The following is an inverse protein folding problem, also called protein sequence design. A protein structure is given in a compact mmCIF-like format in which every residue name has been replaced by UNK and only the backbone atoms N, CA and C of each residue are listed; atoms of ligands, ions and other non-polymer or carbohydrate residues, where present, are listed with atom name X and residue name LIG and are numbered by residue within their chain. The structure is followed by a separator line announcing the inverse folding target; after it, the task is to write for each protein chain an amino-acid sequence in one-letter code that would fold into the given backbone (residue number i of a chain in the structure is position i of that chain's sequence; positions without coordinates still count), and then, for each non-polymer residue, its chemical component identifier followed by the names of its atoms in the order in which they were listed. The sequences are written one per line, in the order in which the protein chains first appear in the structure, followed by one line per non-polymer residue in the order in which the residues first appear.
data_IF_064914486130
#
_entry.id   IF_064914486130
#
_cell.length_a   1.000
_cell.length_b   1.000
_cell.length_c   1.000
_cell.angle_alpha   90.00
_cell.angle_beta   90.00
_cell.angle_gamma   90.00
#
_symmetry.space_group_name_H-M   'P 1'
#
loop_
_entity.id
_entity.type
_entity.pdbx_description
1 polymer ?
#
# COMPACT_ATOMS: atom_id res chain seq x y z
N UNK A 1 -16.45 10.41 1.36
CA UNK A 1 -16.13 9.97 0.80
C UNK A 1 -16.99 8.12 0.67
N UNK A 2 -17.37 8.27 -0.44
CA UNK A 2 -18.64 7.28 -0.46
C UNK A 2 -17.84 5.92 -0.98
N UNK A 3 -16.65 6.02 -1.97
CA UNK A 3 -15.84 4.93 -2.81
C UNK A 3 -14.64 4.53 -1.98
N UNK A 4 -14.66 5.04 -0.82
CA UNK A 4 -13.18 4.25 0.29
C UNK A 4 -14.18 2.65 0.49
N UNK A 5 -14.95 2.30 0.86
CA UNK A 5 -14.76 1.04 1.23
C UNK A 5 -15.26 -0.18 0.25
N UNK A 6 -15.77 0.57 -0.90
CA UNK A 6 -15.25 -0.53 -2.21
C UNK A 6 -14.43 -0.69 -2.09
N UNK A 7 -12.88 0.09 -2.72
CA UNK A 7 -11.44 -0.22 -2.38
C UNK A 7 -10.94 -0.74 -1.02
N UNK A 8 -11.79 -1.16 0.23
CA UNK A 8 -11.18 -2.33 0.84
C UNK A 8 -11.94 -3.54 1.03
N UNK A 9 -12.63 -3.24 -0.15
CA UNK A 9 -13.61 -4.77 -0.57
C UNK A 9 -13.54 -4.78 -1.64
N UNK A 10 -11.81 -4.83 -2.70
CA UNK A 10 -12.34 -5.36 -4.26
C UNK A 10 -12.70 -6.17 -4.98
N UNK A 11 -13.36 -7.15 -4.04
CA UNK A 11 -13.35 -8.95 -5.19
C UNK A 11 -14.72 -9.44 -3.51
N UNK A 12 -16.00 -10.08 -4.19
CA UNK A 12 -16.86 -10.78 -3.63
C UNK A 12 -16.02 -11.43 -2.20
N UNK A 13 -16.46 -11.38 -1.04
CA UNK A 13 -15.68 -11.88 0.41
C UNK A 13 -15.68 -13.64 0.44
N UNK A 14 -16.34 -13.91 -0.80
CA UNK A 14 -16.31 -15.56 -0.79
C UNK A 14 -14.99 -16.15 -1.05
N UNK A 15 -13.92 -15.64 -0.57
CA UNK A 15 -12.55 -16.63 -1.08
C UNK A 15 -12.14 -17.04 0.84
N UNK A 16 -12.27 -18.05 1.09
CA UNK A 16 -11.60 -18.60 2.33
C UNK A 16 -10.60 -18.44 2.86
N UNK A 17 -10.45 -17.69 3.48
CA UNK A 17 -8.76 -17.62 3.77
C UNK A 17 -8.50 -17.17 5.48
N UNK A 18 -7.81 -17.85 6.15
CA UNK A 18 -8.02 -17.17 7.61
C UNK A 18 -6.80 -16.14 8.00
N UNK A 19 -6.36 -15.92 6.61
CA UNK A 19 -4.87 -15.41 6.52
C UNK A 19 -5.26 -13.74 6.44
N UNK A 20 -4.63 -13.17 7.03
CA UNK A 20 -4.73 -11.62 7.37
C UNK A 20 -3.92 -10.96 5.89
N UNK A 21 -4.32 -10.01 5.50
CA UNK A 21 -4.02 -9.75 4.35
C UNK A 21 -3.37 -8.01 4.16
N UNK A 22 -2.33 -7.30 3.44
CA UNK A 22 -1.88 -6.30 3.15
C UNK A 22 -1.91 -6.17 2.10
N UNK A 23 -2.37 -4.58 1.47
CA UNK A 23 -2.81 -4.24 0.33
C UNK A 23 -2.46 -2.62 0.26
N UNK A 24 -1.97 -2.24 -0.79
CA UNK A 24 -2.72 -1.12 -1.20
C UNK A 24 -3.32 -0.61 -2.35
N UNK A 25 -4.03 -0.19 -2.28
CA UNK A 25 -4.95 0.69 -3.45
C UNK A 25 -4.52 2.01 -3.45
N UNK A 26 -4.48 2.81 -4.65
CA UNK A 26 -4.00 4.15 -4.81
C UNK A 26 -5.53 5.14 -5.14
N UNK A 27 -5.60 6.22 -5.08
CA UNK A 27 -6.82 7.29 -5.81
C UNK A 27 -6.05 8.49 -6.46
N UNK A 28 -6.14 8.32 -7.57
CA UNK A 28 -5.38 9.62 -8.22
C UNK A 28 -6.84 10.85 -7.92
N UNK A 29 -5.93 11.76 -7.69
CA UNK A 29 -6.71 13.43 -7.45
C UNK A 29 -6.56 14.06 -8.61
N UNK A 30 -7.76 15.67 -8.65
CA UNK A 30 -7.85 16.17 -9.50
C UNK A 30 -6.61 16.19 -10.52
N UNK A 31 -5.67 16.29 -9.51
CA UNK A 31 -4.21 17.09 -9.93
C UNK A 31 -3.23 16.11 -10.13
N UNK A 32 -3.32 14.55 -10.61
CA UNK A 32 -3.22 13.85 -10.94
C UNK A 32 -2.03 13.16 -9.62
N UNK A 33 -2.16 13.42 -8.43
CA UNK A 33 -1.73 13.38 -7.32
C UNK A 33 -2.42 11.89 -6.69
N UNK A 34 -0.93 11.29 -6.42
CA UNK A 34 -1.29 9.54 -6.04
C UNK A 34 -2.10 9.90 -4.46
N UNK A 35 -3.05 9.35 -3.45
CA UNK A 35 -3.48 8.88 -2.37
C UNK A 35 -3.10 7.50 -2.13
N UNK A 36 -2.51 7.48 -1.53
CA UNK A 36 -2.26 5.80 -1.17
C UNK A 36 -3.37 5.49 0.33
N UNK A 37 -3.80 3.94 -0.11
CA UNK A 37 -4.84 3.51 0.79
C UNK A 37 -4.04 2.17 1.22
N UNK A 38 -3.60 2.55 2.53
CA UNK A 38 -2.90 1.14 2.65
C UNK A 38 -4.07 0.38 3.57
N UNK A 39 -4.02 -1.07 3.45
CA UNK A 39 -5.17 -1.54 4.36
C UNK A 39 -4.76 -2.78 4.91
N UNK A 40 -5.30 -3.09 5.69
CA UNK A 40 -5.13 -4.59 6.52
C UNK A 40 -6.46 -5.32 6.98
N UNK A 41 -6.30 -6.02 5.85
CA UNK A 41 -7.81 -6.96 5.37
C UNK A 41 -7.64 -8.39 6.39
N UNK A 42 -8.63 -8.25 7.08
CA UNK A 42 -8.90 -9.55 8.34
C UNK A 42 -10.43 -10.38 8.11
N UNK A 43 -9.87 -11.24 6.73
CA UNK A 43 -10.89 -11.92 5.96
C UNK A 43 -12.21 -12.75 7.42
N UNK A 44 -11.33 -13.11 8.64
CA UNK A 44 -12.17 -13.77 9.74
C UNK A 44 -13.35 -12.99 10.49
N UNK A 45 -13.34 -11.68 9.55
CA UNK A 45 -13.91 -10.83 11.21
C UNK A 45 -14.63 -9.85 10.08
N UNK A 46 -14.41 -10.15 8.70
CA UNK A 46 -14.99 -9.10 7.91
C UNK A 46 -14.33 -7.58 8.03
N UNK A 47 -13.53 -7.41 8.44
CA UNK A 47 -12.79 -5.91 9.09
C UNK A 47 -11.61 -5.76 8.28
N UNK A 48 -11.66 -4.27 7.63
CA UNK A 48 -10.67 -3.51 6.75
C UNK A 48 -10.40 -2.70 7.66
N UNK A 49 -9.28 -2.12 8.09
CA UNK A 49 -8.30 -1.36 8.59
C UNK A 49 -7.51 -0.08 7.40
N UNK A 50 -7.89 1.11 7.48
CA UNK A 50 -7.56 2.43 5.97
C UNK A 50 -7.04 3.01 6.28
N UNK A 51 -5.95 3.06 6.47
CA UNK A 51 -5.33 4.41 6.33
C UNK A 51 -4.84 5.27 4.93
N UNK A 52 -5.27 6.55 4.50
CA UNK A 52 -5.42 7.22 3.69
C UNK A 52 -3.85 8.20 3.48
N UNK A 53 -3.05 8.55 2.85
CA UNK A 53 -1.77 9.02 2.56
C UNK A 53 -0.98 9.36 1.24
N UNK A 54 -0.30 10.68 1.35
CA UNK A 54 0.41 10.56 0.33
C UNK A 54 1.84 10.56 0.04
N UNK A 55 2.02 9.76 1.08
CA UNK A 55 3.56 9.16 1.46
C UNK A 55 3.47 8.21 1.41
N UNK A 56 4.50 7.23 0.38
CA UNK A 56 4.84 6.21 0.26
C UNK A 56 5.44 5.18 0.75
N UNK A 57 4.77 5.57 2.21
CA UNK A 57 5.82 4.77 3.32
C UNK A 57 5.07 3.46 3.86
N UNK A 58 5.35 2.35 2.61
CA UNK A 58 4.46 0.76 2.65
C UNK A 58 4.87 0.64 4.31
N UNK A 59 6.04 0.35 4.48
CA UNK A 59 6.28 -1.13 5.69
C UNK A 59 6.07 -0.15 7.31
N UNK A 60 6.13 1.65 7.01
CA UNK A 60 5.98 2.38 8.30
C UNK A 60 4.15 1.81 8.02
N UNK A 61 3.19 2.02 7.02
CA UNK A 61 1.93 2.08 7.52
C UNK A 61 1.25 0.93 7.87
N UNK A 62 1.65 -0.14 7.24
CA UNK A 62 1.63 -1.70 7.51
C UNK A 62 1.85 -2.00 8.73
N UNK A 63 2.88 -1.60 9.42
CA UNK A 63 3.22 -1.71 10.73
C UNK A 63 2.14 -1.01 12.09
N UNK A 64 1.90 -0.03 11.45
CA UNK A 64 1.11 0.69 11.85
C UNK A 64 -0.15 0.06 11.99
N UNK A 65 -0.57 0.02 10.99
CA UNK A 65 -2.22 -0.69 10.92
C UNK A 65 -2.20 -1.87 11.33
N UNK A 66 -1.07 -2.75 11.52
CA UNK A 66 -0.97 -4.06 12.84
C UNK A 66 -0.94 -3.69 13.90
N UNK A 67 -0.25 -2.65 14.71
CA UNK A 67 -0.54 -2.42 15.76
C UNK A 67 -1.93 -1.67 16.28
N UNK A 68 -2.69 -0.50 15.47
CA UNK A 68 -3.79 -0.22 15.59
C UNK A 68 -5.11 -1.68 16.09
N UNK A 69 -4.70 -3.23 14.78
CA UNK A 69 -5.68 -3.83 14.96
C UNK A 69 -5.20 -4.46 16.38
N UNK A 70 -4.13 -4.72 17.12
CA UNK A 70 -3.84 -5.03 18.40
C UNK A 70 -4.17 -4.10 19.38
N UNK A 71 -4.18 -2.74 19.19
CA UNK A 71 -4.96 -1.90 20.19
C UNK A 71 -6.67 -2.07 20.33
N UNK A 72 -6.58 -2.09 18.89
CA UNK A 72 -8.48 -2.80 18.65
C UNK A 72 -9.14 -3.90 19.58
N UNK A 73 -8.18 -4.66 19.52
CA UNK A 73 -8.58 -5.93 20.04
C UNK A 73 -8.90 -6.23 21.29
N UNK A 74 -7.70 -5.40 21.69
CA UNK A 74 -7.67 -5.29 23.71
C UNK A 74 -8.49 -4.10 23.98
N UNK A 75 -9.49 -3.46 23.03
CA UNK A 75 -10.52 -2.33 23.99
C UNK A 75 -10.06 -1.43 23.68
N UNK A 76 -8.12 -1.17 23.58
CA UNK A 76 -7.83 0.38 24.13
C UNK A 76 -7.57 1.21 23.09
N UNK A 77 -8.90 1.89 22.65
CA UNK A 77 -8.58 3.00 21.14
C UNK A 77 -9.93 3.75 21.59
N UNK A 78 -9.08 5.25 22.18
CA UNK A 78 -10.01 6.64 22.06
C UNK A 78 -9.46 7.45 21.35
N UNK A 79 -8.43 7.32 20.61
CA UNK A 79 -8.30 8.32 19.45
C UNK A 79 -6.75 7.88 18.91
N UNK A 80 -6.46 7.70 17.26
CA UNK A 80 -4.83 7.88 16.61
C UNK A 80 -4.82 8.75 16.01
N UNK A 81 -4.00 10.28 16.73
CA UNK A 81 -3.31 10.77 16.11
C UNK A 81 -2.12 10.78 15.14
N UNK A 82 -1.79 10.83 14.42
CA UNK A 82 -1.06 10.88 13.22
C UNK A 82 -0.25 12.28 13.28
N UNK A 83 0.97 12.46 13.89
CA UNK A 83 1.91 13.68 13.49
C UNK A 83 2.80 13.26 13.48
N UNK A 84 3.48 14.25 12.05
CA UNK A 84 4.77 14.06 11.87
C UNK A 84 5.43 15.19 12.60
N UNK A 85 6.49 14.91 13.18
CA UNK A 85 7.15 15.83 13.63
C UNK A 85 8.54 16.20 13.27
N UNK A 86 9.06 16.79 12.76
CA UNK A 86 10.49 17.02 12.17
C UNK A 86 11.25 17.84 13.44
N UNK A 87 12.11 17.35 14.10
CA UNK A 87 12.94 17.80 15.58
C UNK A 87 14.17 18.27 14.48
N UNK A 88 14.34 19.78 15.13
CA UNK A 88 16.08 20.20 15.03
C UNK A 88 17.03 19.27 15.52
N UNK A 89 17.58 18.43 15.19
CA UNK A 89 18.96 17.84 15.03
C UNK A 89 18.84 16.11 14.71
N UNK A 90 17.44 15.83 14.19
CA UNK A 90 17.38 14.80 12.98
C UNK A 90 17.91 14.84 11.51
N UNK A 91 18.87 14.30 11.01
CA UNK A 91 18.69 13.96 9.67
C UNK A 91 17.85 13.70 8.47
N UNK A 92 16.58 12.78 8.98
CA UNK A 92 15.07 12.70 8.63
C UNK A 92 14.08 12.99 9.45
N UNK A 93 13.18 13.01 8.97
CA UNK A 93 11.80 13.26 9.21
C UNK A 93 11.17 11.85 10.16
N UNK A 94 10.78 12.66 11.68
CA UNK A 94 10.15 11.36 12.25
C UNK A 94 8.74 11.33 12.09
N UNK A 95 7.77 9.92 11.97
CA UNK A 95 6.31 10.16 12.55
C UNK A 95 6.37 9.50 14.04
N UNK A 96 5.57 10.82 14.90
CA UNK A 96 5.33 9.96 15.99
C UNK A 96 3.64 9.66 15.60
N UNK A 97 3.40 8.74 16.55
CA UNK A 97 2.01 8.19 16.77
C UNK A 97 1.87 8.01 17.80
N UNK A 98 0.86 9.33 18.34
CA UNK A 98 0.56 9.42 19.73
C UNK A 98 -0.96 8.91 19.96
N UNK A 99 -0.87 7.96 19.83
CA UNK A 99 -2.06 6.90 21.23
C UNK A 99 -2.63 8.12 22.01
N UNK A 100 -3.03 8.43 22.50
CA UNK A 100 -3.88 8.91 24.30
C UNK A 100 -3.99 7.97 25.34
N UNK A 101 -3.60 6.63 24.99
CA UNK A 101 -3.70 5.82 25.88
C UNK A 101 -2.43 4.48 25.95
N UNK A 102 -1.30 4.54 25.56
CA UNK A 102 -0.01 3.94 25.90
C UNK A 102 1.23 5.08 26.16
N UNK A 103 1.74 5.01 27.27
CA UNK A 103 2.92 5.41 27.56
C UNK A 103 4.22 5.66 26.68
N UNK A 104 4.33 4.47 25.65
CA UNK A 104 5.20 3.99 24.88
C UNK A 104 4.87 4.68 23.63
N UNK A 105 5.27 6.02 22.67
CA UNK A 105 5.09 6.10 21.64
C UNK A 105 5.80 5.88 20.55
N UNK A 106 4.90 4.69 19.74
CA UNK A 106 5.87 4.16 18.36
C UNK A 106 6.23 5.35 17.58
N UNK A 107 7.57 5.71 17.17
CA UNK A 107 8.87 6.40 16.44
C UNK A 107 8.95 5.38 15.25
N UNK A 108 8.71 6.15 14.43
CA UNK A 108 8.72 5.74 13.04
C UNK A 108 9.90 6.81 12.30
N UNK A 109 11.12 5.98 11.46
CA UNK A 109 11.89 7.07 10.95
C UNK A 109 11.48 7.13 9.59
N UNK A 110 11.60 8.16 8.88
CA UNK A 110 10.83 8.37 7.57
C UNK A 110 11.87 7.76 6.09
N UNK A 111 11.50 6.66 5.55
CA UNK A 111 11.96 6.34 4.52
C UNK A 111 13.07 7.61 3.52
N UNK A 112 14.42 7.54 3.02
CA UNK A 112 14.93 8.21 2.23
C UNK A 112 13.85 8.56 0.93
N UNK A 113 13.28 9.26 0.75
CA UNK A 113 13.05 9.00 -0.58
C UNK A 113 13.74 8.65 -2.12
N UNK A 114 15.35 8.84 -1.93
CA UNK A 114 16.25 8.99 -2.79
C UNK A 114 16.85 7.33 -3.04
N UNK A 115 16.62 6.80 -1.89
CA UNK A 115 17.20 5.32 -1.81
C UNK A 115 16.40 4.11 -2.81
N UNK A 116 17.09 3.87 -2.87
CA UNK A 116 16.89 2.67 -3.88
C UNK A 116 15.86 1.68 -3.33
N UNK A 117 14.68 0.85 -3.31
CA UNK A 117 14.45 -0.47 -2.80
C UNK A 117 15.14 -1.21 -2.53
N UNK A 118 15.56 -2.11 -1.24
CA UNK A 118 16.29 -2.85 -1.29
C UNK A 118 15.28 -4.40 -1.06
N UNK A 119 15.99 -5.76 -1.37
CA UNK A 119 15.39 -6.81 -0.69
C UNK A 119 16.47 -7.37 0.18
N UNK A 120 15.28 -7.46 1.16
CA UNK A 120 14.00 -8.20 1.54
C UNK A 120 13.29 -6.97 2.03
N UNK A 121 13.77 -6.24 2.01
CA UNK A 121 13.62 -4.48 2.96
C UNK A 121 12.16 -3.82 2.49
N UNK A 122 12.33 -3.82 1.25
CA UNK A 122 10.87 -3.36 0.32
C UNK A 122 9.83 -4.63 0.47
N UNK A 123 8.69 -4.26 0.84
CA UNK A 123 8.12 -5.77 0.58
C UNK A 123 7.34 -6.09 -0.84
N UNK A 124 6.55 -4.84 -1.22
CA UNK A 124 6.57 -4.30 -2.85
C UNK A 124 7.23 -5.27 -3.91
N UNK A 125 9.17 -5.13 -3.58
CA UNK A 125 9.44 -5.47 -4.87
C UNK A 125 10.38 -7.44 -4.38
N UNK A 126 9.88 -7.23 -2.63
CA UNK A 126 10.45 -8.46 -2.90
C UNK A 126 9.32 -9.59 -3.09
N UNK A 127 8.13 -9.32 -2.92
CA UNK A 127 6.82 -10.29 -3.53
C UNK A 127 7.20 -10.10 -5.24
N UNK A 128 6.84 -8.89 -5.82
CA UNK A 128 7.96 -8.99 -7.06
C UNK A 128 8.68 -10.21 -8.01
N UNK A 129 9.81 -9.98 -7.22
CA UNK A 129 10.75 -11.17 -7.11
C UNK A 129 10.50 -12.34 -7.17
N UNK A 130 9.55 -12.69 -5.83
CA UNK A 130 9.07 -14.34 -5.46
C UNK A 130 8.11 -14.35 -6.65
N UNK A 131 6.69 -13.15 -7.15
CA UNK A 131 5.60 -14.28 -7.71
C UNK A 131 5.80 -13.80 -9.27
N UNK A 132 6.73 -13.25 -10.05
CA UNK A 132 6.92 -13.39 -11.21
C UNK A 132 8.23 -13.97 -11.81
N UNK A 133 8.19 -14.52 -12.68
CA UNK A 133 9.43 -15.32 -13.56
C UNK A 133 10.34 -13.95 -13.97
N UNK A 134 11.38 -14.02 -14.24
CA UNK A 134 12.45 -13.49 -14.90
C UNK A 134 11.88 -12.95 -16.61
N UNK A 135 11.36 -13.85 -17.54
CA UNK A 135 10.74 -13.84 -18.58
C UNK A 135 10.29 -12.97 -18.44
N UNK A 136 8.59 -13.09 -18.16
CA UNK A 136 7.60 -12.10 -17.63
C UNK A 136 7.71 -10.58 -17.48
N UNK A 137 8.83 -10.84 -16.36
CA UNK A 137 9.55 -9.59 -15.39
C UNK A 137 9.71 -8.32 -17.18
N UNK A 138 10.63 -8.87 -17.62
CA UNK A 138 11.20 -8.26 -18.65
C UNK A 138 10.33 -7.68 -19.71
N UNK A 139 9.59 -8.78 -20.08
CA UNK A 139 8.25 -8.51 -21.05
C UNK A 139 7.43 -7.42 -20.50
N UNK A 140 7.18 -7.48 -19.18
CA UNK A 140 6.16 -5.96 -18.53
C UNK A 140 7.51 -5.13 -18.50
N UNK A 141 8.06 -5.17 -18.32
CA UNK A 141 9.10 -3.86 -18.09
C UNK A 141 9.39 -3.23 -19.77
N UNK A 142 9.92 -4.17 -20.81
CA UNK A 142 9.64 -3.33 -22.18
C UNK A 142 8.21 -3.08 -22.49
N UNK A 143 7.19 -3.76 -21.57
CA UNK A 143 5.68 -3.13 -22.04
C UNK A 143 5.88 -1.87 -21.75
N UNK A 144 6.10 -1.51 -20.64
CA UNK A 144 5.53 -0.43 -19.73
C UNK A 144 6.99 1.20 -20.54
N UNK A 145 8.12 0.19 -21.09
CA UNK A 145 9.03 1.28 -21.71
C UNK A 145 7.97 1.80 -23.03
N UNK A 146 7.08 0.39 -23.96
CA UNK A 146 6.03 1.37 -24.63
C UNK A 146 4.39 1.83 -24.48
N UNK A 147 5.36 2.26 -23.20
CA UNK A 147 3.40 2.87 -22.62
C UNK A 147 2.25 2.00 -22.79
N UNK A 148 2.52 0.61 -22.66
CA UNK A 148 1.38 -0.58 -23.57
C UNK A 148 0.13 -0.68 -22.25
N UNK A 149 -0.88 -0.73 -22.33
CA UNK A 149 -2.01 -0.98 -21.65
C UNK A 149 -1.79 -2.59 -21.25
N UNK A 150 -1.53 -2.47 -19.87
CA UNK A 150 -1.30 -3.52 -18.96
C UNK A 150 -2.02 -3.89 -17.65
N UNK A 151 -2.04 -5.33 -17.88
CA UNK A 151 -2.97 -5.61 -17.33
C UNK A 151 -2.27 -6.73 -16.28
N UNK A 152 -2.58 -6.80 -14.94
CA UNK A 152 -2.16 -7.56 -13.89
C UNK A 152 -3.15 -8.88 -12.85
N UNK A 153 -3.34 -9.91 -13.20
CA UNK A 153 -4.22 -10.75 -12.62
C UNK A 153 -3.44 -11.53 -11.36
N UNK A 154 -3.79 -11.61 -10.01
CA UNK A 154 -3.70 -12.41 -9.20
C UNK A 154 -4.81 -12.85 -8.24
N UNK A 155 -4.22 -14.01 -7.24
CA UNK A 155 -5.21 -14.30 -6.66
C UNK A 155 -5.04 -13.81 -5.09
N UNK A 156 -4.24 -13.11 -4.83
CA UNK A 156 -4.33 -12.80 -3.77
C UNK A 156 -3.88 -10.90 -3.71
N UNK A 157 -4.67 -10.11 -3.43
CA UNK A 157 -4.84 -8.86 -3.40
C UNK A 157 -3.21 -8.09 -2.83
N UNK A 158 -2.39 -9.00 -1.99
CA UNK A 158 -1.20 -8.44 -1.58
C UNK A 158 0.33 -8.43 -2.49
N UNK A 159 0.02 -9.56 -3.28
CA UNK A 159 0.53 -10.23 -4.42
C UNK A 159 0.51 -9.11 -5.26
N UNK A 160 -1.07 -9.07 -6.07
CA UNK A 160 -1.13 -7.70 -6.95
C UNK A 160 -0.70 -6.44 -6.87
N UNK A 161 -1.31 -6.28 -5.46
CA UNK A 161 -0.94 -4.25 -5.37
C UNK A 161 0.84 -4.18 -5.39
N UNK A 162 1.79 -5.42 -4.16
CA UNK A 162 3.11 -5.14 -4.49
C UNK A 162 4.05 -5.31 -5.70
N UNK A 163 2.77 -6.39 -6.39
CA UNK A 163 3.42 -6.25 -7.87
C UNK A 163 3.91 -4.65 -8.81
N UNK A 164 2.32 -4.43 -8.89
CA UNK A 164 1.84 -3.38 -9.72
C UNK A 164 3.00 -2.22 -9.07
N UNK A 165 3.40 -1.86 -7.75
CA UNK A 165 3.83 -0.84 -7.01
C UNK A 165 5.42 -0.75 -6.89
N UNK A 166 5.79 -2.11 -7.21
CA UNK A 166 7.32 -2.37 -7.09
C UNK A 166 7.34 -2.01 -8.80
N UNK A 167 6.54 -2.84 -9.81
CA UNK A 167 6.80 -2.17 -11.45
C UNK A 167 7.18 -0.18 -12.06
N UNK A 168 5.94 -0.30 -10.77
CA UNK A 168 6.21 1.40 -11.11
C UNK A 168 7.77 2.37 -10.71
N UNK A 169 8.36 1.21 -9.08
CA UNK A 169 9.61 1.70 -9.23
C UNK A 169 10.93 1.15 -9.67
N UNK A 170 10.72 0.37 -10.86
CA UNK A 170 11.44 -0.77 -11.00
C UNK A 170 11.48 0.34 -12.56
N UNK A 171 11.17 1.15 -12.85
CA UNK A 171 11.03 2.08 -14.12
C UNK A 171 11.99 2.99 -13.82
N UNK A 172 12.26 3.52 -11.95
CA UNK A 172 13.08 4.82 -11.62
C UNK A 172 14.26 5.18 -12.45
N UNK A 173 14.29 6.30 -12.94
CA UNK A 173 14.15 7.81 -12.69
C UNK A 173 13.04 8.17 -13.44
N UNK A 174 12.47 6.86 -14.18
CA UNK A 174 10.75 7.48 -14.82
C UNK A 174 10.05 7.22 -13.92
N UNK A 175 9.14 7.75 -13.99
CA UNK A 175 7.56 7.40 -13.26
C UNK A 175 6.47 7.16 -14.34
N UNK A 176 5.94 6.67 -14.57
CA UNK A 176 4.00 6.22 -14.77
C UNK A 176 3.40 7.50 -15.02
N UNK A 177 2.84 8.40 -15.92
CA UNK A 177 2.09 8.89 -16.43
C UNK A 177 0.73 8.58 -16.79
N UNK A 178 0.38 7.68 -16.93
CA UNK A 178 -0.99 7.14 -17.66
C UNK A 178 -1.65 6.22 -16.12
N UNK A 179 -2.93 6.31 -17.20
CA UNK A 179 -3.75 5.49 -15.53
C UNK A 179 -3.01 4.03 -14.87
N UNK A 180 -3.42 4.47 -13.39
CA UNK A 180 -2.52 3.85 -12.59
C UNK A 180 -3.71 3.38 -11.26
N UNK A 181 -3.95 2.18 -11.84
CA UNK A 181 -5.04 1.46 -10.49
C UNK A 181 -4.70 0.17 -10.05
N UNK A 182 -3.58 0.20 -9.02
CA UNK A 182 -3.70 -1.35 -8.81
C UNK A 182 -4.77 -1.76 -7.85
N UNK A 183 -5.75 -1.72 -8.38
CA UNK A 183 -6.54 -2.39 -7.69
C UNK A 183 -8.04 -2.28 -8.35
N UNK A 184 -8.21 -2.67 -9.25
CA UNK A 184 -10.03 -2.04 -9.56
C UNK A 184 -10.69 -2.91 -9.45
N UNK A 185 -11.63 -2.78 -8.78
CA UNK A 185 -13.30 -2.76 -7.95
C UNK A 185 -14.16 -3.57 -9.39
N UNK A 186 -15.43 -4.24 -9.00
CA UNK A 186 -15.73 -4.59 -9.93
C UNK A 186 -16.55 -3.49 -10.69
N UNK A 187 -17.18 -2.86 -10.02
CA UNK A 187 -17.45 -2.14 -10.43
C UNK A 187 -17.08 -0.52 -11.48
N UNK A 188 -15.60 -0.80 -11.44
CA UNK A 188 -14.76 -0.04 -12.33
C UNK A 188 -13.88 -0.52 -13.64
N UNK A 189 -14.78 -2.33 -13.97
CA UNK A 189 -14.40 -3.13 -15.09
C UNK A 189 -14.42 -2.44 -16.56
N UNK A 190 -15.17 -1.89 -16.86
CA UNK A 190 -15.71 -0.87 -17.68
C UNK A 190 -14.23 -0.17 -18.21
N UNK A 191 -13.41 0.24 -17.23
CA UNK A 191 -12.11 0.68 -17.68
C UNK A 191 -11.10 0.30 -17.99
N UNK A 192 -11.06 -0.97 -18.51
CA UNK A 192 -10.31 -1.94 -19.34
C UNK A 192 -11.00 -1.95 -20.61
N UNK A 193 -11.49 -1.72 -21.13
CA UNK A 193 -11.75 -1.26 -22.29
C UNK A 193 -11.99 -0.53 -23.23
#
# INVERSE_FOLDING_TARGET
CKTLPKFCFPYDIQRDGVAVQHFTFVLTDLEGCQRFGFCRLTNSTQTCLCMLSYLPWFEVFYKLLNNLADYLTKGQVSFCMLSVCVSPGLSHPLIQCCFRLSPQVPYFIAPDPRSLPSIPESRNLTELIVAVDMSNLLQIYASMLFERRILIFASKLSTLTACVHALSAVIYPMYWQHIFIPILPPHLLDYCW
#
